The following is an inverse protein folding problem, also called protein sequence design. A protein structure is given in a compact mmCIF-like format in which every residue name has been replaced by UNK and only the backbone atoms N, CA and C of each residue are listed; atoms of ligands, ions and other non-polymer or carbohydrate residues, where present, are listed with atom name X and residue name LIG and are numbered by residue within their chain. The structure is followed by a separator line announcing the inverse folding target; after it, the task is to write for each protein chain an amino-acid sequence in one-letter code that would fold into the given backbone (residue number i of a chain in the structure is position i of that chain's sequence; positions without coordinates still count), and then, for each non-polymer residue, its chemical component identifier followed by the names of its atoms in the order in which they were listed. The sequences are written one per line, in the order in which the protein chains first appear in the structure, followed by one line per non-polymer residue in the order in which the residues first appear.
data_IF_746972204902
#
_entry.id   IF_746972204902
#
_cell.length_a   1.000
_cell.length_b   1.000
_cell.length_c   1.000
_cell.angle_alpha   90.00
_cell.angle_beta   90.00
_cell.angle_gamma   90.00
#
_symmetry.space_group_name_H-M   'P 1'
#
loop_
_entity.id
_entity.type
_entity.pdbx_description
1 polymer ?
#
# COMPACT_ATOMS: atom_id res chain seq x y z
N UNK A 1 -3.18 -21.61 0.62
CA UNK A 1 -3.14 -20.51 -0.20
C UNK A 1 -4.10 -19.18 0.24
N UNK A 2 -3.26 -18.20 0.83
CA UNK A 2 -3.99 -16.67 0.65
C UNK A 2 -4.76 -16.26 -0.09
N UNK A 3 -6.13 -16.03 0.40
CA UNK A 3 -6.95 -15.37 -0.95
C UNK A 3 -6.68 -13.96 -0.85
N UNK A 4 -6.98 -13.56 -2.27
CA UNK A 4 -6.25 -11.79 -2.24
C UNK A 4 -7.82 -11.59 -1.82
N UNK A 5 -8.02 -10.53 -1.23
CA UNK A 5 -9.03 -9.82 -0.46
C UNK A 5 -9.33 -8.76 -1.99
N UNK A 6 -10.80 -7.89 -1.99
CA UNK A 6 -10.42 -7.23 -2.70
C UNK A 6 -10.55 -5.93 -1.85
N UNK A 7 -9.39 -5.26 -2.63
CA UNK A 7 -9.14 -3.70 -2.80
C UNK A 7 -10.03 -3.04 -1.88
N UNK A 8 -9.78 -2.24 -0.92
CA UNK A 8 -11.32 -1.15 -0.33
C UNK A 8 -10.47 0.06 -0.43
N UNK A 9 -11.05 1.30 0.16
CA UNK A 9 -10.66 2.41 -0.03
C UNK A 9 -10.98 3.06 1.24
N UNK A 10 -10.28 3.57 2.08
CA UNK A 10 -10.41 4.06 3.40
C UNK A 10 -9.93 5.25 3.25
N UNK A 11 -10.32 6.33 4.48
CA UNK A 11 -9.86 7.30 3.91
C UNK A 11 -8.95 7.89 5.72
N UNK A 12 -7.96 8.44 4.96
CA UNK A 12 -7.25 9.38 6.15
C UNK A 12 -8.03 10.90 6.33
N UNK A 13 -8.56 10.80 7.78
CA UNK A 13 -9.13 11.33 7.83
C UNK A 13 -8.34 12.57 8.72
N UNK A 14 -7.36 12.42 8.93
CA UNK A 14 -6.01 13.69 8.97
C UNK A 14 -5.95 14.47 7.73
N UNK A 15 -5.28 13.99 6.98
CA UNK A 15 -5.06 14.93 5.47
C UNK A 15 -6.23 14.77 4.63
N UNK A 16 -7.44 14.41 4.79
CA UNK A 16 -8.15 13.98 4.21
C UNK A 16 -8.23 13.74 2.68
N UNK A 17 -7.42 12.44 2.47
CA UNK A 17 -7.22 11.66 1.48
C UNK A 17 -7.23 10.18 1.25
N UNK A 18 -8.16 9.94 0.31
CA UNK A 18 -8.47 8.51 0.72
C UNK A 18 -6.47 7.27 0.22
N UNK A 19 -6.80 6.21 0.66
CA UNK A 19 -6.01 5.23 0.14
C UNK A 19 -6.08 3.54 0.22
N UNK A 20 -5.79 3.08 -0.12
CA UNK A 20 -5.92 1.95 -0.67
C UNK A 20 -5.67 0.59 0.56
N UNK A 21 -6.44 -0.66 0.75
CA UNK A 21 -5.93 -1.42 1.84
C UNK A 21 -5.40 -2.71 1.10
N UNK A 22 -4.68 -3.54 1.79
CA UNK A 22 -4.26 -4.47 2.20
C UNK A 22 -3.70 -5.08 3.06
N UNK A 23 -3.25 -6.86 3.13
CA UNK A 23 -2.60 -7.30 3.95
C UNK A 23 -1.43 -6.53 4.82
N UNK A 24 -0.58 -5.84 3.78
CA UNK A 24 0.87 -5.71 4.49
C UNK A 24 0.31 -3.50 4.81
N UNK A 25 -0.63 -3.53 5.31
CA UNK A 25 -1.05 -2.18 5.41
C UNK A 25 -2.01 -2.10 6.58
N UNK A 26 -2.57 -3.69 7.03
CA UNK A 26 -3.75 -4.01 7.65
C UNK A 26 -2.91 -4.29 9.30
N UNK A 27 -3.90 -3.72 10.44
CA UNK A 27 -3.46 -4.28 11.79
C UNK A 27 -5.04 -4.42 12.66
N UNK A 28 -5.44 -5.22 12.99
CA UNK A 28 -6.47 -6.08 13.38
C UNK A 28 -7.97 -5.40 12.24
N UNK A 29 -8.82 -4.59 12.72
CA UNK A 29 -9.36 -4.33 11.39
C UNK A 29 -9.07 -2.51 10.64
N UNK A 30 -7.54 -2.13 11.12
CA UNK A 30 -7.53 -0.70 10.66
C UNK A 30 -6.29 -1.10 9.88
N UNK A 31 -6.11 0.00 9.28
CA UNK A 31 -5.67 0.29 8.26
C UNK A 31 -4.20 1.39 8.41
N UNK A 32 -3.07 1.54 7.86
CA UNK A 32 -1.83 2.32 7.97
C UNK A 32 -2.43 3.42 6.87
N UNK A 33 -2.69 4.28 6.96
CA UNK A 33 -2.19 4.92 5.58
C UNK A 33 -1.04 5.57 5.23
N UNK A 34 -0.40 5.44 4.17
CA UNK A 34 0.84 5.85 3.58
C UNK A 34 0.76 7.55 3.52
N UNK A 35 0.05 8.38 3.85
CA UNK A 35 0.36 9.25 3.86
C UNK A 35 0.72 10.08 4.93
N UNK A 36 0.18 9.80 6.40
CA UNK A 36 0.24 10.20 7.73
C UNK A 36 1.03 9.18 8.71
N UNK A 37 0.84 7.81 8.17
CA UNK A 37 1.65 6.83 8.88
C UNK A 37 0.59 6.46 9.94
N UNK A 38 -0.45 6.87 9.96
CA UNK A 38 -1.33 6.58 10.93
C UNK A 38 -2.43 5.70 10.70
N UNK A 39 -2.82 5.10 11.61
CA UNK A 39 -4.10 4.20 11.22
C UNK A 39 -5.65 4.39 11.53
N UNK A 40 -6.44 3.87 10.45
CA UNK A 40 -7.66 4.39 10.58
C UNK A 40 -8.63 3.14 10.79
N UNK A 41 -9.15 3.02 11.37
CA UNK A 41 -9.90 3.36 12.44
C UNK A 41 -8.47 3.38 13.72
N UNK A 42 -7.75 4.29 14.62
CA UNK A 42 -6.64 4.01 15.11
C UNK A 42 -6.73 2.75 15.87
N UNK A 43 -5.79 2.46 16.12
CA UNK A 43 -5.30 0.95 16.95
C UNK A 43 -5.21 1.31 18.32
N UNK A 44 -6.07 1.24 19.46
CA UNK A 44 -5.99 0.96 20.42
C UNK A 44 -5.18 -0.10 21.07
N UNK A 45 -4.35 0.54 21.79
CA UNK A 45 -3.08 -0.42 22.54
C UNK A 45 -3.07 -1.20 23.81
N UNK A 46 -4.64 -1.18 23.97
CA UNK A 46 -5.73 -1.93 25.37
C UNK A 46 -4.16 -1.63 26.26
N UNK A 47 -4.65 -2.70 27.35
CA UNK A 47 -4.02 -2.16 28.62
C UNK A 47 -3.19 -3.22 28.71
N UNK A 48 -2.58 -4.08 27.73
CA UNK A 48 -1.77 -5.26 27.35
C UNK A 48 -0.42 -4.95 26.71
N UNK A 49 -0.44 -3.49 26.15
CA UNK A 49 0.88 -2.60 25.75
C UNK A 49 0.67 -2.69 24.30
N UNK A 50 -0.02 -3.63 23.50
CA UNK A 50 -0.18 -3.53 21.92
C UNK A 50 0.43 -2.93 21.02
N UNK A 51 1.12 -2.62 20.31
CA UNK A 51 1.52 -1.37 19.78
C UNK A 51 1.73 -2.17 18.09
N UNK A 52 0.87 -1.09 17.38
CA UNK A 52 1.07 -1.54 15.94
C UNK A 52 2.46 -2.08 14.86
N UNK A 53 1.94 -2.55 14.02
CA UNK A 53 3.53 -2.47 13.30
C UNK A 53 3.35 -1.63 12.29
N UNK A 54 4.87 -0.97 12.17
CA UNK A 54 4.71 -0.01 11.30
C UNK A 54 6.57 -0.02 10.47
N UNK A 55 6.83 0.35 9.25
CA UNK A 55 8.18 0.28 9.12
C UNK A 55 8.81 0.84 9.90
N UNK A 56 10.19 0.81 9.98
CA UNK A 56 10.87 1.47 9.79
C UNK A 56 11.30 2.69 8.73
N UNK A 57 11.82 4.04 9.84
CA UNK A 57 12.26 5.11 9.49
C UNK A 57 13.18 4.84 7.37
N UNK A 58 13.50 3.98 7.27
CA UNK A 58 14.45 3.88 6.01
C UNK A 58 13.26 3.29 5.15
N UNK A 59 12.43 2.32 5.30
CA UNK A 59 11.51 1.51 4.43
C UNK A 59 10.49 3.00 4.31
N UNK A 60 9.89 3.65 5.36
CA UNK A 60 8.59 4.69 5.30
C UNK A 60 9.52 5.90 4.40
N UNK A 61 10.80 6.42 4.40
CA UNK A 61 11.20 7.34 3.34
C UNK A 61 11.34 6.50 2.33
N UNK A 62 11.71 5.14 1.95
CA UNK A 62 11.21 5.06 0.37
C UNK A 62 9.88 4.86 0.20
N UNK A 63 9.13 4.35 1.11
CA UNK A 63 7.20 4.31 0.69
C UNK A 63 6.92 5.62 0.29
N UNK A 64 7.05 6.74 0.94
CA UNK A 64 7.20 8.09 0.74
C UNK A 64 7.56 8.69 -0.52
N UNK A 65 8.51 8.44 -1.06
CA UNK A 65 9.18 8.35 -2.77
C UNK A 65 8.67 7.68 -3.32
N UNK A 66 8.43 6.11 -2.91
CA UNK A 66 7.58 5.42 -4.07
C UNK A 66 5.86 5.86 -4.25
N UNK A 67 5.22 6.04 -3.37
CA UNK A 67 4.11 6.96 -3.28
C UNK A 67 3.59 7.92 -4.46
N UNK A 68 4.68 8.77 -4.12
CA UNK A 68 4.89 10.38 -4.93
C UNK A 68 5.08 9.80 -6.48
N UNK A 69 6.21 9.04 -6.62
CA UNK A 69 6.57 9.10 -8.55
C UNK A 69 5.73 7.61 -9.14
N UNK A 70 4.46 6.77 -7.96
CA UNK A 70 3.52 5.63 -8.84
C UNK A 70 2.74 6.55 -8.98
N UNK A 71 2.20 7.33 -8.02
CA UNK A 71 0.77 8.55 -8.38
C UNK A 71 0.97 9.18 -9.93
N UNK A 72 2.37 9.23 -9.95
CA UNK A 72 2.90 10.34 -11.25
C UNK A 72 2.77 8.96 -12.84
N UNK A 73 3.35 7.82 -12.15
CA UNK A 73 2.81 6.57 -13.01
C UNK A 73 1.98 6.35 -13.26
N UNK A 74 0.85 5.90 -12.31
CA UNK A 74 -0.77 6.05 -12.35
C UNK A 74 -1.29 7.00 -13.23
N UNK A 75 -1.31 8.17 -12.89
CA UNK A 75 -1.87 9.50 -13.69
C UNK A 75 -1.40 9.10 -15.28
N UNK A 76 -0.19 8.47 -15.34
CA UNK A 76 -0.04 8.73 -17.36
C UNK A 76 -0.68 7.36 -18.00
N UNK A 77 -0.99 6.44 -17.17
CA UNK A 77 -1.34 4.96 -17.75
C UNK A 77 -3.18 5.10 -17.19
N UNK A 78 -4.12 5.66 -15.83
CA UNK A 78 -5.49 5.36 -15.78
C UNK A 78 -5.71 6.56 -15.73
N UNK A 79 -5.18 7.70 -16.27
CA UNK A 79 -5.33 8.77 -16.51
C UNK A 79 -6.48 9.65 -15.73
N UNK A 80 -7.61 9.37 -15.06
CA UNK A 80 -8.77 9.74 -13.81
C UNK A 80 -9.53 8.56 -12.89
N UNK A 81 -10.08 8.83 -12.04
CA UNK A 81 -10.51 8.50 -11.01
C UNK A 81 -10.11 7.17 -10.98
N UNK A 82 -8.78 7.16 -10.39
CA UNK A 82 -7.76 6.14 -9.91
C UNK A 82 -7.43 6.49 -8.63
N UNK A 83 -7.14 5.74 -7.68
CA UNK A 83 -6.31 5.50 -6.64
C UNK A 83 -5.09 4.98 -6.73
N UNK A 84 -3.99 5.20 -5.93
CA UNK A 84 -2.63 4.15 -5.57
C UNK A 84 -2.61 4.45 -3.92
N UNK A 85 -1.71 3.63 -4.19
CA UNK A 85 -1.10 3.41 -2.46
C UNK A 85 0.05 2.49 -2.44
N UNK A 86 1.28 2.50 -2.05
CA UNK A 86 2.64 2.08 -2.01
C UNK A 86 2.67 0.98 -0.18
N UNK A 87 3.25 0.25 0.24
CA UNK A 87 3.97 0.08 1.11
C UNK A 87 4.68 -0.86 1.08
N UNK A 88 5.93 -0.37 2.14
CA UNK A 88 6.47 -0.99 2.51
C UNK A 88 6.46 -2.09 3.65
N UNK A 89 7.58 -3.23 3.54
CA UNK A 89 7.87 -3.64 5.16
C UNK A 89 8.62 -4.75 4.83
N UNK A 90 9.18 -5.07 6.45
CA UNK A 90 10.31 -5.66 6.11
C UNK A 90 10.04 -7.53 5.70
N UNK A 91 11.60 -8.06 5.25
CA UNK A 91 11.29 -9.54 5.25
C UNK A 91 12.01 -10.19 6.26
N UNK A 92 12.01 -11.73 5.74
CA UNK A 92 12.44 -12.84 6.83
C UNK A 92 14.17 -12.88 6.18
N UNK A 93 14.47 -11.98 5.26
CA UNK A 93 15.59 -12.46 4.50
C UNK A 93 16.22 -11.14 5.20
N UNK A 94 17.51 -11.49 5.83
CA UNK A 94 18.58 -10.13 6.55
C UNK A 94 19.20 -9.27 5.82
N UNK A 95 18.94 -9.15 4.55
CA UNK A 95 18.92 -7.88 3.85
C UNK A 95 18.18 -7.61 2.23
N UNK A 96 16.73 -8.04 3.01
CA UNK A 96 15.59 -8.03 2.48
C UNK A 96 14.72 -6.80 2.76
N UNK A 97 13.89 -6.16 1.52
CA UNK A 97 12.82 -5.55 2.12
C UNK A 97 11.02 -6.32 1.01
N UNK A 98 10.12 -5.99 1.25
CA UNK A 98 9.16 -6.44 0.38
C UNK A 98 8.25 -4.38 -0.04
N UNK A 99 7.85 -4.64 -1.17
CA UNK A 99 6.57 -3.38 -1.20
C UNK A 99 5.70 -4.26 -1.92
N UNK A 100 4.45 -3.69 -1.69
CA UNK A 100 2.83 -3.77 -2.00
C UNK A 100 2.48 -2.58 -3.28
N UNK A 101 2.08 -2.67 -4.45
CA UNK A 101 2.30 -1.27 -5.12
C UNK A 101 0.22 -1.38 -5.55
N UNK A 102 -0.54 -0.88 -5.10
CA UNK A 102 -2.31 -1.12 -5.52
C UNK A 102 -2.32 -0.04 -6.48
N UNK A 103 -3.00 -0.21 -7.46
CA UNK A 103 -3.99 0.40 -8.09
C UNK A 103 -5.45 0.09 -8.22
N UNK A 104 -6.35 1.10 -7.80
CA UNK A 104 -7.91 0.90 -7.81
C UNK A 104 -7.89 1.65 -8.86
N UNK A 105 -8.82 1.42 -9.91
CA UNK A 105 -9.60 2.34 -10.79
C UNK A 105 -11.15 1.88 -10.79
N UNK A 106 -12.15 2.78 -10.50
CA UNK A 106 -13.41 2.77 -11.21
C UNK A 106 -14.17 3.61 -11.89
N UNK A 107 -14.65 3.11 -12.59
CA UNK A 107 -15.72 3.79 -13.70
C UNK A 107 -17.30 3.36 -13.65
N UNK A 108 -17.69 4.78 -13.44
CA UNK A 108 -19.04 4.58 -13.03
C UNK A 108 -20.04 5.39 -13.42
N UNK A 109 -21.39 4.93 -15.01
CA UNK A 109 -21.98 5.67 -15.39
C UNK A 109 -21.46 6.35 -16.39
N UNK A 110 -20.62 6.33 -17.25
CA UNK A 110 -19.99 6.80 -18.06
C UNK A 110 -20.33 5.86 -19.55
N UNK A 111 -20.20 6.52 -20.45
CA UNK A 111 -20.54 5.81 -21.99
C UNK A 111 -21.37 4.62 -21.97
N UNK A 112 -22.25 4.65 -20.98
CA UNK A 112 -23.40 3.32 -21.31
C UNK A 112 -22.70 2.26 -20.72
N UNK A 113 -21.65 2.36 -20.05
CA UNK A 113 -21.31 1.34 -18.87
C UNK A 113 -21.81 1.64 -17.82
N UNK A 114 -23.07 0.60 -16.79
CA UNK A 114 -23.34 0.93 -15.28
C UNK A 114 -22.00 1.41 -14.42
N UNK A 115 -21.08 -0.32 -14.40
CA UNK A 115 -20.05 0.33 -13.33
C UNK A 115 -18.67 -0.92 -13.86
N UNK A 116 -17.77 -0.08 -14.08
CA UNK A 116 -16.43 -0.89 -14.00
C UNK A 116 -15.49 -0.77 -13.04
N UNK A 117 -14.73 -1.85 -12.57
CA UNK A 117 -13.67 -1.96 -11.56
C UNK A 117 -12.24 -2.06 -12.18
N UNK A 118 -11.45 -1.83 -12.05
CA UNK A 118 -9.93 -2.41 -12.19
C UNK A 118 -9.21 -2.20 -10.54
N UNK A 119 -8.86 -3.27 -10.65
CA UNK A 119 -7.76 -3.82 -9.53
C UNK A 119 -6.85 -4.24 -9.63
N UNK A 120 -5.46 -3.75 -9.42
CA UNK A 120 -3.88 -4.44 -9.37
C UNK A 120 -3.11 -4.09 -7.87
N UNK A 121 -2.48 -5.52 -8.22
CA UNK A 121 -1.57 -5.76 -6.78
C UNK A 121 -0.25 -5.89 -7.20
N UNK A 122 0.68 -4.81 -7.14
CA UNK A 122 2.26 -5.85 -7.19
C UNK A 122 2.47 -6.05 -6.17
N UNK A 123 3.29 -6.99 -5.99
CA UNK A 123 3.83 -7.60 -4.35
C UNK A 123 5.93 -7.93 -5.68
N UNK A 124 6.45 -7.20 -4.70
CA UNK A 124 7.64 -6.95 -5.21
C UNK A 124 8.48 -7.56 -3.91
N UNK A 125 9.32 -8.23 -3.97
CA UNK A 125 10.37 -8.48 -2.91
C UNK A 125 12.00 -8.39 -3.62
N UNK A 126 12.47 -7.77 -2.71
CA UNK A 126 14.08 -7.49 -2.89
C UNK A 126 14.78 -8.19 -2.12
N UNK A 127 16.29 -8.66 -2.32
CA UNK A 127 17.40 -9.24 -1.64
C UNK A 127 18.67 -8.69 -2.32
N UNK A 128 19.31 -8.51 -1.39
CA UNK A 128 20.58 -7.91 -1.59
C UNK A 128 21.55 -8.85 -1.16
N UNK A 129 22.35 -9.55 -2.08
CA UNK A 129 23.45 -10.26 -2.32
C UNK A 129 25.13 -9.95 -1.45
N UNK A 130 26.01 -10.74 -1.22
CA UNK A 130 27.22 -10.41 -0.38
C UNK A 130 27.57 -9.68 -1.51
N UNK A 131 27.70 -9.64 -2.91
CA UNK A 131 27.92 -8.59 -3.78
C UNK A 131 27.33 -7.60 -4.13
N UNK A 132 26.68 -6.81 -3.50
CA UNK A 132 25.68 -5.65 -3.64
C UNK A 132 24.99 -5.73 -4.42
N UNK A 133 24.60 -7.29 -5.28
CA UNK A 133 23.73 -6.88 -6.03
C UNK A 133 22.26 -7.74 -5.58
N UNK A 134 21.14 -7.08 -6.12
CA UNK A 134 19.71 -6.95 -5.57
C UNK A 134 18.98 -7.84 -6.41
N UNK A 135 18.51 -9.03 -6.28
CA UNK A 135 17.63 -9.84 -6.55
C UNK A 135 15.87 -9.66 -6.86
N UNK A 136 15.37 -8.96 -7.51
CA UNK A 136 13.74 -8.59 -7.47
C UNK A 136 12.89 -9.98 -8.10
N UNK A 137 12.01 -10.17 -7.22
CA UNK A 137 10.67 -11.01 -7.21
C UNK A 137 9.66 -9.97 -7.61
N UNK A 138 9.15 -10.40 -9.07
CA UNK A 138 7.40 -9.48 -8.74
C UNK A 138 6.34 -11.00 -8.91
#
# INVERSE_FOLDING_TARGET
MKTDQPIQVVEDTVEGRSFLTCEYNKDGDSFRSPWTNQFFPPVDPGDDGYEPFYPNNELLSMEQKANELFSRYAKLYYDSNYLTSVYFFDTDQPQGFGCCWLVKKTKDNENGIDEGTWDAIHLVTATVDDKQKVKYRV
#
